data_IF_350117305962
#
_entry.id   IF_350117305962
#
_cell.length_a   1.000
_cell.length_b   1.000
_cell.length_c   1.000
_cell.angle_alpha   90.00
_cell.angle_beta   90.00
_cell.angle_gamma   90.00
#
_symmetry.space_group_name_H-M   'P 1'
#
loop_
_entity.id
_entity.type
_entity.pdbx_description
1 polymer ?
#
# COMPACT_ATOMS: atom_id res chain seq x y z
N UNK A 1 -14.58 2.46 -3.95
CA UNK A 1 -13.23 2.36 -3.33
C UNK A 1 -12.40 2.01 -4.97
N UNK A 2 -12.74 0.77 -5.51
CA UNK A 2 -12.32 0.26 -6.56
C UNK A 2 -12.57 1.14 -7.71
N UNK A 3 -14.38 1.55 -7.85
CA UNK A 3 -14.22 2.15 -9.31
C UNK A 3 -14.02 3.56 -9.21
N UNK A 4 -13.43 4.11 -7.91
CA UNK A 4 -12.94 5.56 -7.70
C UNK A 4 -11.01 5.22 -8.13
N UNK A 5 -10.61 4.44 -8.00
CA UNK A 5 -9.16 4.18 -8.80
C UNK A 5 -9.41 3.73 -9.54
N UNK A 6 -10.17 3.18 -10.53
CA UNK A 6 -10.24 3.12 -11.82
C UNK A 6 -10.31 4.43 -12.48
N UNK A 7 -11.56 5.13 -12.54
CA UNK A 7 -10.97 6.34 -12.60
C UNK A 7 -9.99 7.60 -12.51
N UNK A 8 -9.67 7.45 -11.87
CA UNK A 8 -8.01 7.79 -11.18
C UNK A 8 -6.93 7.68 -12.17
N UNK A 9 -7.20 6.10 -12.81
CA UNK A 9 -5.99 5.77 -13.53
C UNK A 9 -6.17 5.90 -14.80
N UNK A 10 -7.52 5.86 -15.13
CA UNK A 10 -7.65 6.40 -16.46
C UNK A 10 -7.42 7.83 -17.45
N UNK A 11 -7.25 8.78 -15.96
CA UNK A 11 -6.63 10.00 -16.53
C UNK A 11 -6.05 10.85 -15.88
N UNK A 12 -5.41 10.65 -15.03
CA UNK A 12 -4.41 10.82 -14.25
C UNK A 12 -2.94 10.45 -15.17
N UNK A 13 -1.82 11.02 -15.40
CA UNK A 13 -0.60 10.99 -15.46
C UNK A 13 0.50 10.66 -13.59
N UNK A 14 0.74 9.37 -13.85
CA UNK A 14 1.56 9.42 -12.82
C UNK A 14 3.27 9.26 -12.73
N UNK A 15 3.93 10.14 -12.40
CA UNK A 15 5.24 10.77 -11.92
C UNK A 15 6.14 9.15 -11.05
N UNK A 16 5.71 9.08 -10.69
CA UNK A 16 6.30 8.18 -9.33
C UNK A 16 5.28 6.94 -8.32
N UNK A 17 5.42 5.43 -7.97
CA UNK A 17 5.23 5.13 -7.63
C UNK A 17 5.53 4.60 -6.35
N UNK A 18 5.41 4.69 -4.89
CA UNK A 18 5.81 4.22 -3.89
C UNK A 18 5.02 2.60 -3.43
N UNK A 19 5.50 2.26 -2.68
CA UNK A 19 5.55 0.63 -2.35
C UNK A 19 6.35 0.25 -1.17
N UNK A 20 5.39 -0.31 -0.26
CA UNK A 20 5.58 -0.63 1.51
C UNK A 20 5.02 -2.02 1.40
N UNK A 21 5.35 -2.53 2.22
CA UNK A 21 4.72 -3.94 2.77
C UNK A 21 4.32 -3.53 4.31
N UNK A 22 3.60 -4.06 4.73
CA UNK A 22 3.48 -4.36 6.18
C UNK A 22 2.72 -5.29 6.97
N UNK A 23 2.89 -6.13 8.04
CA UNK A 23 2.69 -7.49 8.35
C UNK A 23 1.23 -7.05 9.53
N UNK A 24 -0.16 -7.64 9.76
CA UNK A 24 -1.16 -7.07 10.92
C UNK A 24 -1.37 -8.14 11.30
N UNK A 25 -2.66 -8.17 12.54
CA UNK A 25 -3.03 -9.61 12.85
C UNK A 25 -4.37 -9.11 12.81
N UNK A 26 -5.37 -10.45 12.74
CA UNK A 26 -7.33 -10.20 12.98
C UNK A 26 -7.49 -11.59 13.89
N UNK A 27 -8.59 -11.12 14.55
CA UNK A 27 -8.59 -12.13 15.76
C UNK A 27 -7.94 -12.19 17.03
N UNK A 28 -6.45 -12.89 16.50
CA UNK A 28 -5.15 -13.56 17.48
C UNK A 28 -3.95 -13.44 17.02
N UNK A 29 -3.22 -13.36 17.48
CA UNK A 29 -1.85 -13.11 17.22
C UNK A 29 -0.99 -13.71 16.22
N UNK A 30 -1.72 -15.67 16.40
CA UNK A 30 -1.13 -16.73 14.78
C UNK A 30 -1.95 -16.27 13.65
N UNK A 31 -2.99 -15.53 13.49
CA UNK A 31 -3.55 -14.63 11.94
C UNK A 31 -2.75 -13.68 11.70
N UNK A 32 -1.74 -13.78 10.68
CA UNK A 32 -1.26 -12.79 10.23
C UNK A 32 -1.67 -12.22 8.88
N UNK A 33 -2.13 -11.42 8.71
CA UNK A 33 -2.89 -10.72 7.62
C UNK A 33 -1.57 -9.51 7.16
N UNK A 34 -1.44 -9.71 5.47
CA UNK A 34 -0.30 -8.62 5.32
C UNK A 34 -1.28 -7.93 4.30
N UNK A 35 -0.73 -6.19 4.35
CA UNK A 35 -1.34 -5.30 3.64
C UNK A 35 0.03 -4.71 3.02
N UNK A 36 -0.07 -4.56 1.38
CA UNK A 36 0.28 -3.51 0.57
C UNK A 36 -0.26 -2.19 0.40
N UNK A 37 0.87 -1.67 0.88
CA UNK A 37 0.51 -0.04 0.81
C UNK A 37 1.30 0.55 -0.68
N UNK A 38 0.36 0.93 -1.24
CA UNK A 38 1.49 2.03 -2.43
C UNK A 38 0.79 3.52 -2.19
N UNK A 39 1.52 4.32 -2.69
CA UNK A 39 1.39 6.02 -3.14
C UNK A 39 1.69 6.48 -4.30
N UNK A 40 0.92 6.52 -5.45
CA UNK A 40 1.26 6.75 -7.11
C UNK A 40 1.10 8.16 -6.58
N UNK A 41 1.93 9.13 -6.61
CA UNK A 41 2.40 10.39 -7.26
C UNK A 41 2.08 11.23 -8.28
N UNK A 42 1.28 11.89 -8.76
CA UNK A 42 1.19 12.09 -10.21
C UNK A 42 1.97 13.45 -10.73
N UNK A 43 1.76 13.70 -11.92
CA UNK A 43 2.52 14.67 -11.76
C UNK A 43 2.19 16.17 -11.71
N UNK A 44 1.70 16.56 -10.70
CA UNK A 44 0.75 17.41 -10.30
C UNK A 44 1.61 17.55 -8.95
N UNK A 45 2.02 16.25 -8.30
CA UNK A 45 2.50 16.24 -7.34
C UNK A 45 1.33 15.38 -5.95
N UNK A 46 0.39 15.39 -6.76
CA UNK A 46 -0.60 15.16 -5.66
C UNK A 46 -0.36 13.63 -5.35
N UNK A 47 -0.93 13.28 -4.50
CA UNK A 47 -1.05 11.84 -3.64
C UNK A 47 -2.18 10.93 -3.58
N UNK A 48 -2.25 9.90 -4.23
CA UNK A 48 -2.86 8.73 -4.54
C UNK A 48 -2.77 7.52 -3.89
N UNK A 49 -3.23 7.19 -3.00
CA UNK A 49 -3.42 6.11 -1.64
C UNK A 49 -4.29 4.75 -2.27
N UNK A 50 -2.98 3.48 -2.58
CA UNK A 50 -3.34 2.42 -2.64
C UNK A 50 -3.43 1.15 -1.59
N UNK A 51 -3.94 -0.02 -1.29
CA UNK A 51 -3.80 -0.89 -0.74
C UNK A 51 -3.87 -2.27 -0.71
N UNK A 52 -3.72 -3.36 -0.63
CA UNK A 52 -4.33 -4.46 -1.05
C UNK A 52 -4.06 -5.36 0.24
N UNK A 53 -5.12 -6.29 0.55
CA UNK A 53 -4.85 -6.86 1.92
C UNK A 53 -5.23 -8.62 1.64
N UNK A 54 -4.04 -9.48 2.09
CA UNK A 54 -3.89 -10.90 1.69
C UNK A 54 -3.22 -11.21 3.43
N UNK A 55 -4.23 -12.66 3.35
CA UNK A 55 -3.67 -13.65 4.38
C UNK A 55 -2.10 -14.13 3.92
N UNK A 56 -1.68 -14.46 2.97
CA UNK A 56 -0.43 -14.75 2.36
C UNK A 56 0.26 -13.93 1.71
N UNK A 57 1.78 -13.92 2.12
CA UNK A 57 2.40 -13.28 1.81
C UNK A 57 3.43 -14.14 0.59
N UNK A 58 2.50 -13.52 -0.36
CA UNK A 58 3.45 -13.92 -1.40
C UNK A 58 3.24 -13.23 -3.19
N UNK A 59 4.03 -13.78 -3.86
CA UNK A 59 4.16 -13.09 -5.35
C UNK A 59 2.37 -12.90 -6.27
N UNK A 60 1.81 -13.84 -5.44
CA UNK A 60 0.52 -13.39 -6.30
C UNK A 60 -0.34 -12.21 -5.42
N UNK A 61 -0.66 -12.21 -4.33
CA UNK A 61 -0.77 -11.00 -3.70
C UNK A 61 -0.32 -9.83 -3.88
N UNK A 62 1.14 -9.84 -4.71
CA UNK A 62 1.69 -8.90 -5.01
C UNK A 62 1.70 -8.73 -6.45
N UNK A 63 1.28 -8.98 -7.23
CA UNK A 63 0.93 -9.24 -9.00
C UNK A 63 -0.25 -8.96 -8.79
N UNK A 64 -1.21 -9.55 -7.95
CA UNK A 64 -2.99 -8.91 -7.99
C UNK A 64 -2.76 -7.15 -7.43
N UNK A 65 -1.93 -6.94 -6.55
CA UNK A 65 -1.91 -5.42 -5.79
C UNK A 65 -1.46 -4.88 -6.99
N UNK A 66 -0.11 -4.88 -8.12
CA UNK A 66 0.31 -4.33 -8.94
C UNK A 66 -0.67 -3.82 -10.26
N UNK A 67 -1.92 -5.24 -10.32
CA UNK A 67 -2.96 -4.87 -11.19
C UNK A 67 -3.68 -3.96 -11.04
N UNK A 68 -3.53 -3.40 -9.41
CA UNK A 68 -4.57 -1.83 -9.11
C UNK A 68 -4.15 -1.27 -8.65
N UNK A 69 -2.64 -0.58 -8.95
CA UNK A 69 -2.00 0.07 -9.09
C UNK A 69 -1.80 0.46 -10.80
N UNK A 70 -1.26 2.57 -10.61
CA UNK A 70 -1.44 2.88 -12.06
C UNK A 70 -0.09 2.64 -13.04
N UNK A 71 0.19 2.48 -13.81
CA UNK A 71 1.74 2.10 -14.53
C UNK A 71 2.59 3.19 -14.64
N UNK A 72 3.43 3.57 -14.01
CA UNK A 72 4.44 4.21 -13.91
C UNK A 72 5.87 3.46 -14.58
N UNK A 73 6.53 4.44 -14.63
CA UNK A 73 8.16 4.10 -14.90
C UNK A 73 8.97 4.16 -13.57
N UNK A 74 8.68 4.80 -12.95
CA UNK A 74 9.53 4.78 -11.56
C UNK A 74 8.61 3.49 -10.48
N UNK A 75 9.19 3.29 -9.46
CA UNK A 75 8.45 2.40 -8.43
C UNK A 75 9.38 2.52 -7.30
N UNK A 76 9.26 3.11 -6.54
CA UNK A 76 10.71 3.53 -5.38
C UNK A 76 9.95 1.75 -3.88
N UNK A 77 10.55 1.09 -3.73
CA UNK A 77 10.58 0.28 -2.47
C UNK A 77 11.83 -0.28 -1.72
N UNK A 78 11.46 -1.11 -0.46
CA UNK A 78 12.15 -1.46 -0.36
C UNK A 78 13.36 -2.43 -1.13
N UNK A 79 14.56 -3.24 -0.34
CA UNK A 79 15.24 -3.81 -1.10
C UNK A 79 14.99 -5.41 -0.83
N UNK A 80 13.58 -5.33 -0.81
CA UNK A 80 12.99 -7.10 -0.81
C UNK A 80 13.02 -7.22 -2.56
N UNK A 81 13.54 -8.52 -2.61
CA UNK A 81 13.72 -9.64 -4.03
C UNK A 81 12.56 -9.30 -4.78
N UNK A 82 11.44 -9.66 -3.41
CA UNK A 82 10.28 -9.63 -4.39
C UNK A 82 9.76 -8.70 -5.19
N UNK A 83 9.98 -7.45 -4.99
CA UNK A 83 9.51 -6.15 -6.10
C UNK A 83 10.37 -6.26 -7.19
N UNK A 84 11.23 -6.96 -7.50
CA UNK A 84 12.13 -6.68 -8.53
C UNK A 84 11.46 -8.09 -9.47
N UNK A 85 10.88 -8.80 -9.13
CA UNK A 85 10.34 -10.43 -9.67
C UNK A 85 9.05 -9.77 -10.63
N UNK A 86 8.56 -8.24 -9.76
CA UNK A 86 7.28 -8.37 -10.52
C UNK A 86 7.21 -6.79 -11.08
N UNK A 87 8.13 -6.02 -10.72
CA UNK A 87 8.12 -4.52 -11.50
C UNK A 87 9.18 -4.40 -11.66
N UNK A 88 10.16 -5.50 -11.95
CA UNK A 88 11.43 -5.55 -13.21
C UNK A 88 12.66 -4.52 -12.50
N UNK A 89 13.66 -4.72 -12.97
CA UNK A 89 14.58 -3.72 -12.22
C UNK A 89 14.81 -2.11 -12.64
N UNK A 90 14.30 -1.73 -13.55
CA UNK A 90 14.72 -0.40 -14.40
C UNK A 90 13.08 -0.14 -13.63
N UNK A 91 12.31 -0.13 -13.16
CA UNK A 91 11.18 0.51 -13.04
C UNK A 91 11.29 0.19 -11.26
N UNK A 92 12.22 -0.84 -10.38
CA UNK A 92 12.61 -0.29 -9.23
C UNK A 92 13.72 0.39 -8.85
N UNK A 93 13.63 1.69 -7.72
CA UNK A 93 14.40 2.50 -7.71
C UNK A 93 14.88 1.99 -5.80
N UNK A 94 16.16 1.91 -5.82
CA UNK A 94 16.47 2.14 -4.36
C UNK A 94 16.64 3.51 -3.76
N UNK A 95 15.92 3.51 -2.50
CA UNK A 95 15.65 4.74 -1.72
C UNK A 95 16.96 5.90 -1.28
N UNK A 96 17.01 6.56 -1.63
CA UNK A 96 18.30 7.56 -1.70
C UNK A 96 17.92 9.51 -1.11
N UNK A 97 17.15 9.95 -1.89
CA UNK A 97 16.32 10.81 -2.18
C UNK A 97 15.36 11.36 -1.80
N UNK A 98 14.56 10.62 -1.90
CA UNK A 98 13.08 10.08 -1.55
C UNK A 98 12.59 9.38 -0.30
N UNK A 99 13.64 9.05 0.52
CA UNK A 99 13.50 8.47 1.75
C UNK A 99 13.15 9.27 2.84
N UNK A 100 13.32 10.45 2.90
CA UNK A 100 12.04 11.72 3.50
C UNK A 100 10.72 11.02 3.25
N UNK A 101 10.13 11.07 1.88
CA UNK A 101 8.48 10.96 1.66
C UNK A 101 8.30 10.04 2.00
N UNK A 102 9.36 8.89 1.80
CA UNK A 102 8.70 7.41 1.76
C UNK A 102 8.76 7.17 3.92
N UNK A 103 9.89 7.93 4.30
CA UNK A 103 9.86 7.65 5.77
C UNK A 103 8.60 7.92 6.48
N UNK A 104 8.40 9.70 6.02
CA UNK A 104 6.98 10.33 6.22
C UNK A 104 5.79 9.24 5.98
N UNK A 105 6.08 8.78 5.10
CA UNK A 105 4.68 7.62 5.05
C UNK A 105 4.58 6.80 5.45
N UNK A 106 5.49 5.62 5.55
CA UNK A 106 5.80 4.71 6.21
C UNK A 106 5.53 4.68 7.70
N UNK A 107 6.01 5.62 7.87
CA UNK A 107 5.55 6.52 9.65
C UNK A 107 4.51 6.54 9.81
N UNK A 108 3.48 7.46 8.96
CA UNK A 108 2.01 7.38 8.91
C UNK A 108 1.21 6.34 8.97
N UNK A 109 1.47 5.51 7.74
CA UNK A 109 0.96 4.23 7.66
C UNK A 109 1.73 3.05 8.49
N UNK A 110 2.24 2.93 9.19
CA UNK A 110 2.89 2.10 10.60
C UNK A 110 1.98 2.77 11.81
N UNK A 111 2.12 4.28 12.24
CA UNK A 111 0.94 5.15 13.05
C UNK A 111 -0.53 4.47 13.21
N UNK A 112 -1.14 4.62 11.70
CA UNK A 112 -2.29 4.41 11.33
C UNK A 112 -3.07 2.95 11.65
N UNK A 113 -1.92 1.92 11.38
CA UNK A 113 -1.85 0.56 11.04
C UNK A 113 -1.20 0.30 12.65
N UNK A 114 -0.37 0.45 12.83
CA UNK A 114 -0.27 0.38 14.40
C UNK A 114 -1.74 0.65 15.83
N UNK A 115 -2.35 1.83 15.41
CA UNK A 115 -3.88 1.94 15.94
C UNK A 115 -4.72 0.49 15.86
N UNK A 116 -4.46 0.14 14.82
CA UNK A 116 -5.38 -1.07 14.03
C UNK A 116 -4.58 -2.69 15.05
N UNK A 117 -3.94 -2.41 15.51
CA UNK A 117 -2.59 -3.33 16.15
C UNK A 117 -2.80 -3.56 17.48
N UNK A 118 -2.92 -2.27 17.64
CA UNK A 118 -3.09 -2.28 19.72
C UNK A 118 -4.02 -2.90 20.47
N UNK A 119 -3.71 -3.41 21.54
CA UNK A 119 -3.83 -4.58 22.45
C UNK A 119 -5.14 -4.21 23.21
N UNK A 120 -5.65 -3.09 22.82
CA UNK A 120 -7.07 -2.43 24.16
C UNK A 120 -8.04 -1.65 23.07
N UNK A 121 -7.93 -1.59 21.60
CA UNK A 121 -8.72 -0.95 21.23
C UNK A 121 -8.79 -2.18 19.63
N UNK A 122 -9.42 -3.02 20.08
CA UNK A 122 -10.48 -3.61 18.56
C UNK A 122 -9.39 -4.13 17.61
N UNK A 123 -9.01 -5.69 18.02
CA UNK A 123 -8.26 -6.14 17.05
C UNK A 123 -9.39 -6.65 16.09
N UNK A 124 -9.26 -6.48 14.76
CA UNK A 124 -10.25 -6.59 13.70
C UNK A 124 -10.77 -8.32 13.74
N UNK A 125 -12.09 -8.10 14.26
CA UNK A 125 -12.99 -9.14 14.48
C UNK A 125 -13.00 -10.27 13.42
N UNK A 126 -12.16 -9.95 12.37
CA UNK A 126 -12.07 -10.75 11.19
C UNK A 126 -11.71 -10.08 10.07
N UNK A 127 -11.10 -10.66 8.86
CA UNK A 127 -10.01 -10.29 7.72
C UNK A 127 -11.10 -9.58 7.08
N UNK A 128 -12.46 -9.81 7.03
CA UNK A 128 -13.34 -8.68 6.30
C UNK A 128 -13.56 -7.39 6.68
N UNK A 129 -13.55 -7.53 8.12
CA UNK A 129 -13.47 -6.55 8.91
C UNK A 129 -12.43 -5.35 8.86
N UNK A 130 -10.95 -5.91 9.25
CA UNK A 130 -9.79 -5.32 8.62
C UNK A 130 -10.21 -4.58 6.72
N UNK A 131 -10.52 -5.56 6.32
CA UNK A 131 -10.79 -5.09 4.77
C UNK A 131 -11.02 -3.86 4.75
N UNK A 132 -12.55 -3.50 5.41
CA UNK A 132 -13.59 -2.73 5.70
C UNK A 132 -12.80 -1.34 6.36
N UNK A 133 -12.48 -1.33 7.39
CA UNK A 133 -11.45 -0.32 7.67
C UNK A 133 -10.25 0.12 7.27
N UNK A 134 -9.60 -0.80 6.66
CA UNK A 134 -7.92 -0.46 5.54
C UNK A 134 -9.03 0.80 3.88
N UNK A 135 -10.02 -0.12 3.70
CA UNK A 135 -10.80 0.49 2.79
C UNK A 135 -11.51 1.97 2.94
N UNK A 136 -11.72 2.42 4.09
CA UNK A 136 -11.99 3.72 4.84
C UNK A 136 -10.92 4.46 4.82
N UNK A 137 -10.41 4.12 5.45
CA UNK A 137 -8.92 5.05 5.85
C UNK A 137 -8.20 5.45 4.31
N UNK A 138 -8.08 4.42 3.68
CA UNK A 138 -7.31 4.79 1.87
C UNK A 138 -8.58 5.23 1.31
N UNK A 139 -9.96 5.56 1.52
CA UNK A 139 -10.67 6.30 0.80
C UNK A 139 -10.15 7.79 1.79
N UNK A 140 -10.81 8.35 2.98
CA UNK A 140 -10.31 9.24 3.57
C UNK A 140 -9.26 9.69 2.82
N UNK A 141 -7.91 9.33 2.97
CA UNK A 141 -6.81 9.68 2.52
C UNK A 141 -6.56 10.20 1.43
N UNK A 142 -7.48 9.94 0.02
CA UNK A 142 -7.81 10.13 -1.13
C UNK A 142 -8.80 11.48 -1.34
N UNK A 143 -9.21 11.69 -0.08
CA UNK A 143 -10.71 13.30 -0.50
C UNK A 143 -10.40 14.40 0.77
N UNK A 144 -8.63 14.35 1.11
CA UNK A 144 -7.86 15.01 1.85
C UNK A 144 -6.69 15.05 1.42
#
# INVERSE_FOLDING_TARGET
>A
FEEFMSSIKGRTFFAYLIIDELYTFYKKKSQKAYVWSAIAVDIEGNQHYFYHLSEKKDNKALLEFKEKLPNVEIVFCDENVSYNSVFGDKATMKKSVFTNLVESLNSSLRSKISYLTRKSDKHAKSFEWLDFRLSHLFHNKNFY
#
